data_IF_545698707763
#
_entry.id   IF_545698707763
#
_cell.length_a   1.000
_cell.length_b   1.000
_cell.length_c   1.000
_cell.angle_alpha   90.00
_cell.angle_beta   90.00
_cell.angle_gamma   90.00
#
_symmetry.space_group_name_H-M   'P 1'
#
loop_
_entity.id
_entity.type
_entity.pdbx_description
1 polymer ?
#
# COMPACT_ATOMS: atom_id res chain seq x y z
N UNK A 1 4.33 8.18 8.68
CA UNK A 1 2.95 7.41 8.42
C UNK A 1 2.63 6.01 9.39
N UNK A 2 1.39 6.11 9.97
CA UNK A 2 0.89 5.70 11.15
C UNK A 2 1.34 3.96 10.97
N UNK A 3 1.65 3.12 10.11
CA UNK A 3 1.78 2.22 10.13
C UNK A 3 3.94 2.09 10.55
N UNK A 4 4.11 2.60 9.86
CA UNK A 4 5.63 3.01 10.11
C UNK A 4 6.15 3.49 11.22
N UNK A 5 5.32 3.77 11.92
CA UNK A 5 5.73 4.61 13.60
C UNK A 5 5.47 3.43 14.24
N UNK A 6 4.48 2.27 13.51
CA UNK A 6 4.39 1.29 15.09
C UNK A 6 5.04 0.17 14.16
N UNK A 7 6.29 -0.31 13.48
CA UNK A 7 6.41 -1.01 12.73
C UNK A 7 7.53 -1.99 13.67
N UNK A 8 8.42 -1.22 14.70
CA UNK A 8 8.75 -1.97 15.56
C UNK A 8 8.23 -3.14 16.15
N UNK A 9 6.68 -2.09 16.86
CA UNK A 9 6.50 -2.97 17.68
C UNK A 9 5.19 -4.33 17.24
N UNK A 10 4.93 -3.79 15.77
CA UNK A 10 4.41 -5.29 14.97
C UNK A 10 5.33 -6.07 14.97
N UNK A 11 6.67 -6.09 14.29
CA UNK A 11 7.86 -6.54 14.43
C UNK A 11 7.86 -7.70 15.70
N UNK A 12 8.10 -7.16 16.68
CA UNK A 12 8.35 -7.34 18.07
C UNK A 12 6.99 -8.73 18.47
N UNK A 13 5.70 -8.22 17.68
CA UNK A 13 4.51 -9.67 17.87
C UNK A 13 5.15 -10.46 17.20
N UNK A 14 6.27 -10.42 16.38
CA UNK A 14 6.29 -11.57 14.72
C UNK A 14 5.32 -11.42 13.97
N UNK A 15 4.67 -9.96 13.70
CA UNK A 15 4.28 -9.71 12.32
C UNK A 15 4.92 -8.94 11.48
N UNK A 16 4.48 -9.55 9.76
CA UNK A 16 4.87 -8.86 9.14
C UNK A 16 4.26 -7.45 8.82
N UNK A 17 4.70 -6.78 7.99
CA UNK A 17 3.93 -5.46 7.58
C UNK A 17 4.43 -5.14 5.85
N UNK A 18 3.50 -5.37 5.20
CA UNK A 18 3.36 -4.27 3.34
C UNK A 18 2.19 -3.89 3.55
N UNK A 19 1.86 -2.65 3.14
CA UNK A 19 0.76 -2.20 2.60
C UNK A 19 0.89 -2.33 0.37
N UNK A 20 -0.70 -2.84 0.15
CA UNK A 20 -0.81 -2.89 -1.30
C UNK A 20 -1.37 -1.96 -2.32
N UNK A 21 -1.26 -1.24 -3.51
CA UNK A 21 -2.17 -0.53 -4.08
C UNK A 21 -1.77 -0.74 -5.47
N UNK A 22 -2.70 -0.20 -6.12
CA UNK A 22 -3.03 -0.65 -7.44
C UNK A 22 -1.76 0.39 -8.14
N UNK A 23 -1.67 0.86 -7.91
CA UNK A 23 -0.08 2.26 -8.45
C UNK A 23 1.36 1.67 -8.43
N UNK A 24 1.75 1.65 -9.91
CA UNK A 24 2.99 1.41 -10.24
C UNK A 24 4.36 1.35 -9.35
N UNK A 25 4.96 0.47 -9.32
CA UNK A 25 6.35 -0.05 -8.73
C UNK A 25 7.56 1.50 -8.27
N UNK A 26 7.26 1.87 -9.60
CA UNK A 26 8.03 3.45 -9.70
C UNK A 26 7.07 4.34 -9.00
N UNK A 27 5.76 4.50 -8.88
CA UNK A 27 5.10 5.84 -7.88
C UNK A 27 5.08 5.24 -6.60
N UNK A 28 5.06 3.71 -6.18
CA UNK A 28 5.33 3.54 -5.20
C UNK A 28 6.68 3.67 -4.49
N UNK A 29 7.37 3.19 -5.36
CA UNK A 29 9.18 4.03 -5.04
C UNK A 29 9.80 5.11 -4.39
N UNK A 30 8.99 6.06 -5.48
CA UNK A 30 9.00 7.61 -5.19
C UNK A 30 8.27 8.01 -3.85
N UNK A 31 6.88 7.59 -3.60
CA UNK A 31 6.14 7.60 -2.47
C UNK A 31 6.86 7.11 -1.32
N UNK A 32 7.15 6.05 -1.10
CA UNK A 32 7.79 5.25 0.22
C UNK A 32 9.72 6.23 0.10
N UNK A 33 10.14 6.69 -0.77
CA UNK A 33 11.24 7.52 -0.36
C UNK A 33 10.83 9.18 -0.01
N UNK A 34 10.00 9.47 -0.48
CA UNK A 34 9.50 11.11 0.25
C UNK A 34 8.79 10.73 1.17
N UNK A 35 8.11 9.47 1.65
CA UNK A 35 7.61 9.18 3.27
C UNK A 35 8.28 8.08 4.23
N UNK A 36 9.73 8.27 3.80
CA UNK A 36 10.54 7.29 4.81
C UNK A 36 10.00 6.18 4.73
N UNK A 37 9.38 5.00 3.80
CA UNK A 37 8.47 3.84 4.40
C UNK A 37 9.56 3.15 4.18
N UNK A 38 9.43 1.93 5.13
CA UNK A 38 11.22 1.10 5.17
C UNK A 38 9.99 -0.56 4.85
N UNK A 39 8.78 -0.72 5.42
CA UNK A 39 8.49 -1.57 4.71
C UNK A 39 7.90 -2.07 3.04
N UNK A 40 7.84 -3.20 3.13
CA UNK A 40 7.33 -3.35 1.58
C UNK A 40 5.91 -2.41 0.92
N UNK A 41 5.73 -2.12 -0.39
CA UNK A 41 5.07 -1.76 -1.04
C UNK A 41 4.99 -3.01 -1.85
N UNK A 42 3.64 -3.18 -2.38
CA UNK A 42 3.74 -3.64 -2.98
C UNK A 42 2.68 -3.76 -4.43
N UNK A 43 2.94 -3.34 -5.58
CA UNK A 43 1.93 -2.76 -6.40
C UNK A 43 1.06 -4.30 -7.03
N UNK A 44 -0.09 -3.89 -7.25
CA UNK A 44 -1.16 -4.93 -8.14
C UNK A 44 -1.79 -3.74 -8.75
N UNK A 45 -0.96 -3.68 -10.03
CA UNK A 45 -1.38 -2.69 -11.10
C UNK A 45 -2.74 -3.28 -11.55
N UNK A 46 -2.83 -4.38 -12.01
CA UNK A 46 -4.04 -4.90 -12.40
C UNK A 46 -5.04 -5.07 -11.58
N UNK A 47 -5.15 -4.56 -10.46
CA UNK A 47 -5.73 -5.01 -8.97
C UNK A 47 -6.62 -6.35 -9.19
N UNK A 48 -5.86 -6.91 -9.48
CA UNK A 48 -6.35 -8.62 -9.28
C UNK A 48 -6.59 -9.27 -7.62
N UNK A 49 -5.15 -8.77 -7.39
CA UNK A 49 -5.29 -9.73 -5.85
C UNK A 49 -6.10 -8.98 -4.95
N UNK A 50 -6.14 -7.23 -4.98
CA UNK A 50 -7.20 -6.44 -4.46
C UNK A 50 -8.46 -6.70 -4.93
N UNK A 51 -8.91 -6.95 -6.11
CA UNK A 51 -10.36 -7.39 -6.48
C UNK A 51 -10.53 -9.11 -5.85
N UNK A 52 -9.77 -9.90 -5.98
CA UNK A 52 -9.64 -11.36 -5.24
C UNK A 52 -10.07 -11.15 -3.80
N UNK A 53 -9.55 -10.44 -3.00
CA UNK A 53 -9.78 -10.05 -1.68
C UNK A 53 -10.58 -9.55 -1.40
N UNK A 54 -11.42 -8.72 -2.31
CA UNK A 54 -12.52 -7.88 -2.29
C UNK A 54 -12.80 -6.40 -1.32
N UNK A 55 -11.49 -5.93 -1.05
CA UNK A 55 -11.13 -4.78 -0.85
C UNK A 55 -10.92 -3.71 -1.92
N UNK A 56 -11.33 -3.99 -3.32
CA UNK A 56 -10.63 -3.07 -4.35
C UNK A 56 -11.56 -1.39 -3.64
N UNK A 57 -11.06 -0.45 -3.77
CA UNK A 57 -12.20 0.92 -3.07
C UNK A 57 -13.02 1.33 -4.58
N UNK A 58 -13.84 0.99 -4.85
CA UNK A 58 -15.11 1.40 -5.42
C UNK A 58 -15.23 2.86 -6.29
N UNK A 59 -14.63 3.52 -4.84
CA UNK A 59 -15.07 5.07 -5.02
C UNK A 59 -13.77 6.22 -5.64
N UNK A 60 -13.22 5.37 -5.58
CA UNK A 60 -11.57 6.13 -6.03
C UNK A 60 -11.68 6.08 -7.81
N UNK A 61 -12.55 5.23 -8.18
CA UNK A 61 -12.87 5.28 -9.94
C UNK A 61 -13.82 6.49 -9.95
N UNK A 62 -14.84 6.87 -9.31
CA UNK A 62 -15.55 7.85 -9.29
C UNK A 62 -14.59 9.30 -9.19
N UNK A 63 -13.67 9.17 -8.29
CA UNK A 63 -12.38 10.53 -8.18
C UNK A 63 -11.56 10.95 -9.42
N UNK A 64 -12.34 10.37 -10.16
CA UNK A 64 -12.12 11.17 -11.82
C UNK A 64 -13.26 11.58 -11.92
N UNK A 65 -13.16 12.85 -11.37
CA UNK A 65 -13.79 13.44 -11.96
C UNK A 65 -13.76 13.96 -13.70
N UNK A 66 -14.23 15.09 -14.41
CA UNK A 66 -14.35 15.22 -15.38
C UNK A 66 -13.01 15.98 -15.97
#
# INVERSE_FOLDING_TARGET
MELQDRLEELEAQGLGVAAISYDSEEVLADFSQRRGITFPLLSDDDSEAITEFGILNTVAAEGLGP
#
